data_IF_881098271542
#
_entry.id   IF_881098271542
#
_cell.length_a   1.000
_cell.length_b   1.000
_cell.length_c   1.000
_cell.angle_alpha   90.00
_cell.angle_beta   90.00
_cell.angle_gamma   90.00
#
_symmetry.space_group_name_H-M   'P 1'
#
loop_
_entity.id
_entity.type
_entity.pdbx_description
1 polymer ?
#
# COMPACT_ATOMS: atom_id res chain seq x y z
N UNK A 1 13.50 11.61 3.28
CA UNK A 1 12.63 11.23 3.86
C UNK A 1 11.77 9.62 3.68
N UNK A 2 11.13 9.61 4.63
CA UNK A 2 11.02 7.24 5.35
C UNK A 2 9.42 7.96 5.06
N UNK A 3 8.94 8.53 4.50
CA UNK A 3 7.75 8.93 3.87
C UNK A 3 7.55 8.19 2.76
N UNK A 4 6.45 7.31 2.52
CA UNK A 4 6.36 6.35 1.88
C UNK A 4 5.60 7.05 0.75
N UNK A 5 5.17 6.61 -0.48
CA UNK A 5 5.00 7.32 -2.06
C UNK A 5 5.03 6.18 -3.09
N UNK A 6 4.02 6.19 -3.83
CA UNK A 6 3.65 5.16 -5.03
C UNK A 6 4.00 6.04 -6.19
N UNK A 7 4.60 5.01 -7.41
CA UNK A 7 4.76 5.98 -8.73
C UNK A 7 3.84 6.34 -9.22
N UNK A 8 2.40 6.42 -9.38
CA UNK A 8 1.48 7.36 -9.63
C UNK A 8 1.35 8.36 -8.86
N UNK A 9 1.64 8.46 -8.10
CA UNK A 9 2.25 10.60 -7.15
C UNK A 9 3.65 11.27 -8.30
N UNK A 10 4.42 10.66 -9.02
CA UNK A 10 5.05 11.13 -9.91
C UNK A 10 4.66 12.00 -10.64
N UNK A 11 3.46 11.42 -11.64
CA UNK A 11 3.29 12.55 -12.77
C UNK A 11 2.23 13.97 -12.16
N UNK A 12 1.51 13.64 -11.19
CA UNK A 12 0.84 15.14 -10.63
C UNK A 12 2.17 15.85 -9.75
N UNK A 13 2.87 14.77 -9.26
CA UNK A 13 3.98 16.44 -8.91
C UNK A 13 5.02 16.54 -10.10
N UNK A 14 5.68 16.00 -10.81
CA UNK A 14 6.17 16.51 -12.13
C UNK A 14 5.68 18.08 -12.79
N UNK A 15 3.82 17.33 -12.83
CA UNK A 15 2.73 18.35 -13.47
C UNK A 15 2.78 19.43 -12.51
N UNK A 16 3.23 19.49 -11.34
CA UNK A 16 3.34 20.79 -10.38
C UNK A 16 4.38 21.49 -10.46
N UNK A 17 5.67 20.59 -10.47
CA UNK A 17 6.94 21.28 -10.86
C UNK A 17 6.91 22.11 -11.87
N UNK A 18 6.34 21.36 -13.14
CA UNK A 18 6.59 22.13 -14.36
C UNK A 18 5.65 23.21 -14.67
N UNK A 19 4.54 23.09 -13.60
CA UNK A 19 3.17 24.23 -14.26
C UNK A 19 2.66 23.68 -15.53
N UNK A 20 2.85 22.67 -15.52
CA UNK A 20 1.78 22.01 -16.54
C UNK A 20 0.16 21.20 -16.02
N UNK A 21 -0.27 21.37 -16.85
CA UNK A 21 -1.45 20.75 -16.18
C UNK A 21 -2.02 19.71 -16.37
N UNK A 22 -2.83 19.20 -15.75
CA UNK A 22 -3.07 17.10 -15.27
C UNK A 22 -3.74 17.04 -16.49
N UNK A 23 -4.17 15.26 -17.09
CA UNK A 23 -5.12 15.12 -17.92
C UNK A 23 -6.57 15.62 -16.82
N UNK A 24 -7.25 15.87 -17.99
CA UNK A 24 -8.91 16.14 -17.51
C UNK A 24 -9.59 14.87 -16.77
N UNK A 25 -8.80 13.78 -17.60
CA UNK A 25 -9.27 12.55 -16.53
C UNK A 25 -8.78 12.34 -15.01
N UNK A 26 -9.70 12.04 -14.26
CA UNK A 26 -8.94 11.51 -13.09
C UNK A 26 -7.87 10.76 -12.71
N UNK A 27 -7.29 11.18 -12.28
CA UNK A 27 -5.85 9.97 -11.84
C UNK A 27 -5.78 9.62 -10.29
N UNK A 28 -5.26 8.58 -9.94
CA UNK A 28 -5.46 8.48 -8.12
C UNK A 28 -4.25 9.10 -7.94
N UNK A 29 -3.25 9.69 -8.43
CA UNK A 29 -1.63 9.88 -7.98
C UNK A 29 -2.30 11.21 -7.24
N UNK A 30 -1.09 11.53 -6.17
CA UNK A 30 -1.41 13.22 -5.70
C UNK A 30 -0.21 14.15 -5.73
N UNK A 31 0.08 15.38 -5.62
CA UNK A 31 1.55 15.90 -5.71
C UNK A 31 1.86 15.54 -4.70
N UNK A 32 2.99 15.05 -4.37
CA UNK A 32 4.03 14.45 -3.41
C UNK A 32 4.95 15.31 -2.97
N UNK A 33 5.27 16.77 -4.10
CA UNK A 33 6.62 17.32 -3.53
C UNK A 33 6.94 18.43 -1.89
N UNK A 34 6.02 18.31 -1.62
CA UNK A 34 6.00 18.48 0.06
C UNK A 34 6.56 17.71 0.56
N UNK A 35 6.33 16.50 0.52
CA UNK A 35 6.98 14.79 1.42
C UNK A 35 8.28 14.99 0.80
N UNK A 36 8.75 14.78 -0.94
CA UNK A 36 10.24 15.14 -1.46
C UNK A 36 11.11 16.01 -0.79
N UNK A 37 10.48 17.57 -0.56
CA UNK A 37 11.36 18.71 -0.15
C UNK A 37 11.19 18.74 1.38
N UNK A 38 10.27 18.26 2.19
CA UNK A 38 10.60 17.93 3.47
C UNK A 38 10.00 18.78 4.66
N UNK A 39 9.03 19.96 3.62
CA UNK A 39 7.94 20.71 3.94
C UNK A 39 7.25 19.98 4.54
N UNK A 40 6.63 18.71 4.30
CA UNK A 40 5.64 18.15 5.08
C UNK A 40 6.21 16.56 5.72
N UNK A 41 5.73 16.20 6.45
CA UNK A 41 5.53 14.80 6.95
C UNK A 41 4.29 14.09 6.61
N UNK A 42 3.49 14.85 6.11
CA UNK A 42 2.24 14.60 6.03
C UNK A 42 1.53 13.57 4.65
N UNK A 43 1.45 12.45 4.35
CA UNK A 43 0.95 12.02 3.26
C UNK A 43 -0.47 12.63 2.88
N UNK A 44 -0.45 13.21 1.11
CA UNK A 44 -1.55 13.29 0.59
C UNK A 44 -2.92 12.52 0.36
N UNK A 45 -1.94 10.84 0.85
CA UNK A 45 -3.25 9.80 0.58
C UNK A 45 -3.53 9.77 2.10
N UNK A 46 -4.31 8.95 2.19
CA UNK A 46 -5.54 8.25 3.20
C UNK A 46 -4.70 6.89 3.35
N UNK A 47 -4.69 6.39 2.63
CA UNK A 47 -4.13 5.01 2.21
C UNK A 47 -3.86 4.74 1.04
N UNK A 48 -3.06 3.86 0.94
CA UNK A 48 -2.78 2.77 -0.49
C UNK A 48 -3.36 1.38 -0.81
N UNK A 49 -4.06 1.46 -1.93
CA UNK A 49 -4.16 -0.17 -2.38
C UNK A 49 -3.73 -0.80 -3.12
N UNK A 50 -3.48 -2.12 -3.13
CA UNK A 50 -2.35 -2.81 -3.74
C UNK A 50 -3.25 -4.22 -4.04
N UNK A 51 -3.45 -4.35 -5.26
CA UNK A 51 -4.63 -5.08 -5.96
C UNK A 51 -4.20 -6.31 -7.13
N UNK A 52 -4.75 -7.00 -7.64
CA UNK A 52 -4.18 -8.34 -8.67
C UNK A 52 -5.46 -8.37 -9.55
N UNK A 53 -5.28 -7.50 -10.15
CA UNK A 53 -6.44 -8.08 -11.20
C UNK A 53 -7.55 -6.72 -10.73
N UNK A 54 -8.91 -7.38 -10.49
CA UNK A 54 -9.48 -7.33 -9.80
C UNK A 54 -10.00 -7.08 -8.50
N UNK A 55 -9.12 -7.96 -7.88
CA UNK A 55 -9.09 -8.55 -6.79
C UNK A 55 -8.04 -6.95 -5.83
N UNK A 56 -8.81 -6.83 -4.95
CA UNK A 56 -7.69 -5.68 -3.56
C UNK A 56 -7.64 -6.82 -2.46
N UNK A 57 -6.11 -6.81 -2.55
CA UNK A 57 -5.14 -7.64 -1.73
C UNK A 57 -4.75 -7.10 -0.42
N UNK A 58 -4.26 -6.18 -0.52
CA UNK A 58 -3.97 -5.14 0.84
C UNK A 58 -4.09 -3.55 0.64
N UNK A 59 -4.54 -3.16 2.14
CA UNK A 59 -4.13 -1.80 1.81
C UNK A 59 -3.53 -1.22 2.76
N UNK A 60 -2.39 -0.56 2.63
CA UNK A 60 -1.76 0.07 3.74
C UNK A 60 -1.74 1.82 4.16
N UNK A 61 -1.93 2.04 4.91
CA UNK A 61 -2.26 3.25 5.34
C UNK A 61 -1.14 4.64 4.67
N UNK A 62 -1.66 5.99 4.35
CA UNK A 62 -0.74 6.71 4.09
C UNK A 62 0.58 7.41 4.78
N UNK A 63 0.36 7.14 6.03
CA UNK A 63 1.77 6.83 6.79
C UNK A 63 2.75 5.89 6.78
N UNK A 64 2.32 4.87 5.83
CA UNK A 64 3.12 3.60 5.84
C UNK A 64 3.23 2.63 6.60
N UNK A 65 2.93 3.14 7.86
CA UNK A 65 2.11 2.32 9.36
C UNK A 65 1.90 0.94 9.25
N UNK A 66 0.75 1.31 8.99
CA UNK A 66 -0.22 -0.26 9.29
C UNK A 66 -0.52 -0.60 8.12
N UNK A 67 -0.44 -1.50 7.76
CA UNK A 67 -1.32 -2.59 6.83
C UNK A 67 -2.26 -3.93 6.89
N UNK A 68 -3.26 -3.50 5.99
CA UNK A 68 -4.01 -4.64 6.09
C UNK A 68 -4.59 -5.51 4.94
N UNK A 69 -4.15 -6.83 5.07
CA UNK A 69 -4.54 -8.00 4.47
C UNK A 69 -6.02 -8.28 4.48
N UNK A 70 -6.17 -8.50 3.38
CA UNK A 70 -7.71 -9.35 3.13
C UNK A 70 -7.05 -11.16 2.46
N UNK A 71 -8.03 -11.57 3.06
CA UNK A 71 -7.93 -12.84 2.59
C UNK A 71 -7.75 -13.22 1.13
N UNK A 72 -6.20 -13.85 0.79
CA UNK A 72 -6.21 -13.80 -0.48
C UNK A 72 -4.98 -14.95 -0.74
N UNK A 73 -4.86 -15.85 -2.02
CA UNK A 73 -3.58 -16.37 -2.24
C UNK A 73 -2.48 -15.47 -2.85
N UNK A 74 -1.11 -16.24 -2.05
CA UNK A 74 0.40 -15.24 -2.37
C UNK A 74 1.13 -16.64 -2.94
N UNK A 75 2.03 -16.05 -4.00
CA UNK A 75 3.24 -16.88 -4.24
C UNK A 75 4.29 -16.66 -3.31
N UNK A 76 5.08 -17.69 -2.42
CA UNK A 76 6.18 -17.47 -1.03
C UNK A 76 7.43 -17.97 -2.36
N UNK A 77 8.00 -17.93 -1.91
CA UNK A 77 9.73 -18.42 -2.28
C UNK A 77 10.69 -18.76 -0.85
N UNK A 78 10.01 -20.14 -0.04
CA UNK A 78 10.81 -20.45 1.25
C UNK A 78 11.79 -20.69 1.41
N UNK A 79 12.90 -21.02 -0.21
CA UNK A 79 14.01 -21.16 -0.11
C UNK A 79 14.49 -20.26 -1.14
N UNK A 80 15.81 -19.61 -0.84
CA UNK A 80 16.11 -18.61 -1.71
C UNK A 80 17.04 -19.51 -2.64
N UNK A 81 16.72 -19.02 -3.85
CA UNK A 81 17.38 -19.33 -5.39
C UNK A 81 19.43 -19.20 -4.91
N UNK A 82 19.99 -19.94 -5.88
CA UNK A 82 21.44 -19.79 -6.28
C UNK A 82 21.83 -19.66 -7.39
N UNK A 83 23.17 -18.87 -7.58
CA UNK A 83 23.68 -19.16 -9.07
C UNK A 83 22.95 -18.62 -10.10
N UNK A 84 22.51 -17.37 -10.26
CA UNK A 84 21.55 -17.04 -11.12
C UNK A 84 19.77 -18.03 -11.03
N UNK A 85 19.80 -18.85 -10.95
CA UNK A 85 18.60 -19.74 -10.42
C UNK A 85 17.86 -19.61 -9.20
N UNK A 86 16.06 -19.20 -9.77
CA UNK A 86 15.59 -18.63 -8.64
C UNK A 86 15.14 -19.97 -8.39
N UNK A 87 14.68 -19.73 -6.37
CA UNK A 87 14.04 -20.87 -5.69
C UNK A 87 12.76 -21.00 -6.08
N UNK A 88 12.26 -22.49 -6.06
CA UNK A 88 11.16 -22.38 -6.41
C UNK A 88 10.17 -21.93 -5.54
N UNK A 89 8.66 -21.55 -6.37
CA UNK A 89 7.95 -20.63 -5.54
C UNK A 89 6.15 -21.62 -5.43
N UNK A 90 6.19 -21.37 -4.03
CA UNK A 90 4.82 -22.26 -3.48
C UNK A 90 3.95 -21.22 -3.60
N UNK A 91 2.19 -21.67 -3.17
CA UNK A 91 1.09 -21.68 -2.87
C UNK A 91 1.32 -21.06 -1.30
N UNK A 92 0.90 -19.77 -0.73
CA UNK A 92 0.75 -19.66 0.36
C UNK A 92 -0.87 -19.03 0.46
N UNK A 93 -1.50 -18.86 1.86
CA UNK A 93 -2.79 -18.48 1.57
C UNK A 93 -2.34 -17.18 3.11
N UNK A 94 -3.02 -16.23 3.01
CA UNK A 94 -3.35 -15.20 4.41
C UNK A 94 -4.56 -14.51 4.18
N UNK A 95 -4.47 -14.65 5.77
CA UNK A 95 -6.07 -14.48 5.72
C UNK A 95 -6.84 -12.66 6.51
N UNK A 96 -7.14 -12.28 6.56
CA UNK A 96 -7.36 -10.98 7.35
C UNK A 96 -6.75 -10.74 8.71
N UNK A 97 -5.40 -9.77 7.99
CA UNK A 97 -4.20 -9.81 9.55
C UNK A 97 -4.20 -8.56 9.05
N UNK A 98 -3.42 -7.64 10.10
CA UNK A 98 -3.21 -6.28 10.33
C UNK A 98 -1.42 -6.37 11.14
N UNK A 99 -0.70 -5.49 9.96
CA UNK A 99 0.85 -5.94 10.62
C UNK A 99 0.89 -4.01 10.48
N UNK A 100 2.07 -3.77 11.78
CA UNK A 100 2.83 -2.29 11.94
C UNK A 100 3.82 -2.85 11.34
N UNK A 101 4.36 -1.90 9.92
CA UNK A 101 5.57 -2.12 9.23
C UNK A 101 6.83 -1.68 9.75
N UNK A 102 6.57 -0.47 11.36
CA UNK A 102 7.05 0.06 11.20
C UNK A 102 8.17 -0.71 12.23
N UNK A 103 7.50 -1.75 13.10
CA UNK A 103 8.08 -2.60 14.44
C UNK A 103 8.31 -3.81 13.84
N UNK A 104 7.46 -4.37 12.55
CA UNK A 104 7.26 -5.65 11.47
C UNK A 104 7.27 -5.57 10.21
N UNK A 105 8.44 -4.75 9.62
CA UNK A 105 8.58 -4.88 8.29
C UNK A 105 8.79 -6.11 7.51
N UNK A 106 8.58 -7.22 8.15
CA UNK A 106 8.32 -9.00 7.59
C UNK A 106 7.17 -9.10 7.78
N UNK A 107 6.51 -8.31 8.02
CA UNK A 107 4.79 -9.00 8.39
C UNK A 107 4.23 -10.58 8.91
N UNK A 108 5.45 -10.80 10.15
CA UNK A 108 5.28 -11.89 10.57
C UNK A 108 4.66 -11.97 11.80
N UNK A 109 3.92 -10.35 12.48
CA UNK A 109 2.72 -11.27 13.35
C UNK A 109 1.61 -10.47 13.34
N UNK A 110 0.29 -11.43 13.40
CA UNK A 110 -1.10 -10.38 13.25
C UNK A 110 -1.31 -9.64 14.54
N UNK A 111 -1.64 -8.47 14.53
CA UNK A 111 -1.82 -7.45 15.46
C UNK A 111 -2.92 -7.19 15.60
N UNK A 112 -4.08 -7.28 15.17
CA UNK A 112 -5.17 -6.78 14.88
C UNK A 112 -6.20 -6.98 16.26
N UNK A 113 -5.75 -7.46 17.30
CA UNK A 113 -6.50 -8.22 18.31
C UNK A 113 -5.78 -7.02 18.94
N UNK A 114 -5.06 -6.73 19.00
CA UNK A 114 -4.14 -5.57 20.10
C UNK A 114 -4.61 -4.17 19.60
N UNK A 115 -4.85 -3.76 18.09
CA UNK A 115 -5.16 -2.63 17.60
C UNK A 115 -6.75 -2.65 16.70
N UNK A 116 -7.80 -2.74 17.77
CA UNK A 116 -8.73 -3.04 17.29
C UNK A 116 -9.93 -1.79 16.34
N UNK A 117 -9.15 -0.33 16.95
CA UNK A 117 -9.68 0.92 16.18
C UNK A 117 -8.51 1.35 14.98
N UNK A 118 -7.56 0.87 14.65
CA UNK A 118 -6.62 0.78 13.30
C UNK A 118 -7.27 -0.46 12.80
N UNK A 119 -7.46 -1.30 13.25
CA UNK A 119 -8.28 -2.76 12.46
C UNK A 119 -9.33 -1.77 11.74
N UNK A 120 -10.49 -1.14 12.55
CA UNK A 120 -11.56 -0.86 12.25
C UNK A 120 -11.34 0.32 10.90
N UNK A 121 -10.55 0.93 11.16
CA UNK A 121 -10.66 2.24 10.46
C UNK A 121 -9.65 1.62 9.20
N UNK A 122 -8.60 0.66 8.89
CA UNK A 122 -8.27 -0.08 7.69
C UNK A 122 -9.17 -0.66 7.03
N UNK A 123 -9.96 -1.58 7.79
CA UNK A 123 -11.40 -1.88 7.00
C UNK A 123 -12.05 -0.91 6.24
N UNK A 124 -12.29 0.14 7.19
CA UNK A 124 -13.39 1.24 6.40
C UNK A 124 -12.47 1.42 5.10
N UNK A 125 -11.22 1.59 4.96
CA UNK A 125 -10.57 2.26 3.49
C UNK A 125 -10.98 1.27 2.65
N UNK A 126 -10.15 -0.31 2.86
CA UNK A 126 -11.00 -1.43 2.10
C UNK A 126 -11.98 -1.38 1.49
N UNK A 127 -13.14 -1.59 2.30
CA UNK A 127 -14.56 -1.15 2.06
C UNK A 127 -15.07 -0.18 1.03
N UNK A 128 -14.01 1.25 1.33
CA UNK A 128 -14.38 2.41 0.45
C UNK A 128 -13.93 2.36 -0.85
N UNK A 129 -12.72 1.59 -1.03
CA UNK A 129 -12.15 1.13 -1.64
C UNK A 129 -12.89 0.57 -3.24
N UNK A 130 -13.49 -0.84 -2.59
CA UNK A 130 -14.01 -1.69 -3.30
C UNK A 130 -15.03 -1.28 -3.53
N UNK A 131 -16.10 -0.38 -2.74
CA UNK A 131 -17.17 0.65 -2.68
C UNK A 131 -17.11 1.60 -4.09
N UNK A 132 -15.67 2.28 -4.70
CA UNK A 132 -15.41 2.82 -5.50
C UNK A 132 -15.31 2.47 -6.84
N UNK A 133 -14.45 0.93 -6.83
CA UNK A 133 -13.81 0.60 -8.00
C UNK A 133 -15.21 -0.82 -8.48
N UNK A 134 -15.98 -0.74 -7.52
CA UNK A 134 -17.15 -1.82 -7.84
C UNK A 134 -16.23 -3.67 -7.99
N UNK A 135 -15.65 -3.41 -6.84
CA UNK A 135 -14.98 -4.85 -6.59
C UNK A 135 -15.40 -5.91 -5.28
#
# INVERSE_FOLDING_TARGET
SDQVFLSIDLLPTIAHLTETPLPQQSIDGKNIWGLMSGETQISPHDYYAFTTGPRLESIMSGSGRWKLHLPHNYRTRPSPGGDGIPGKYEQATIDLTLYDLVNDPMETQDIKENHPEVFKKMLGYAQKHKAFFEL
#
